data_IF_009887870025
#
_entry.id   IF_009887870025
#
_cell.length_a   1.000
_cell.length_b   1.000
_cell.length_c   1.000
_cell.angle_alpha   90.00
_cell.angle_beta   90.00
_cell.angle_gamma   90.00
#
_symmetry.space_group_name_H-M   'P 1'
#
loop_
_entity.id
_entity.type
_entity.pdbx_description
1 polymer ?
#
# COMPACT_ATOMS: atom_id res chain seq x y z
N UNK A 1 -18.33 -7.56 -12.46
CA UNK A 1 -18.18 -6.42 -11.70
C UNK A 1 -17.61 -6.88 -10.14
N UNK A 2 -16.50 -6.46 -9.78
CA UNK A 2 -16.35 -6.45 -8.10
C UNK A 2 -16.64 -5.03 -7.50
N UNK A 3 -17.13 -5.33 -5.98
CA UNK A 3 -17.27 -4.44 -5.60
C UNK A 3 -16.90 -4.56 -4.07
N UNK A 4 -15.85 -3.69 -3.71
CA UNK A 4 -15.86 -3.76 -2.04
C UNK A 4 -16.03 -1.92 -1.20
N UNK A 5 -16.62 -2.70 -0.09
CA UNK A 5 -16.46 -1.26 0.84
C UNK A 5 -15.20 -0.99 1.25
N UNK A 6 -14.52 -0.14 1.24
CA UNK A 6 -13.20 -0.26 2.10
C UNK A 6 -12.90 -0.32 3.32
N UNK A 7 -14.67 0.12 4.14
CA UNK A 7 -14.53 0.48 5.41
C UNK A 7 -14.98 -0.91 6.05
N UNK A 8 -14.75 -2.12 5.24
CA UNK A 8 -14.86 -3.08 5.87
C UNK A 8 -14.07 -3.61 6.13
N UNK A 9 -12.26 -2.87 5.39
CA UNK A 9 -11.01 -3.47 5.25
C UNK A 9 -10.54 -3.11 7.04
N UNK A 10 -10.90 -3.81 7.94
CA UNK A 10 -10.46 -3.44 9.43
C UNK A 10 -9.72 -4.36 9.75
N UNK A 11 -9.13 -5.44 9.09
CA UNK A 11 -8.41 -6.51 9.80
C UNK A 11 -7.01 -6.17 10.21
N UNK A 12 -6.40 -6.07 12.05
CA UNK A 12 -5.24 -5.52 11.68
C UNK A 12 -4.53 -7.17 12.40
N UNK A 13 -3.39 -7.09 12.42
CA UNK A 13 -2.60 -8.62 13.14
C UNK A 13 -1.72 -7.60 13.94
N UNK A 14 -1.11 -8.06 15.00
CA UNK A 14 -0.56 -7.44 15.71
C UNK A 14 1.07 -8.20 16.08
N UNK A 15 0.91 -8.99 15.23
CA UNK A 15 2.66 -9.94 14.79
C UNK A 15 3.30 -9.45 13.22
N UNK A 16 2.37 -8.61 12.84
CA UNK A 16 2.51 -8.32 10.97
C UNK A 16 1.38 -7.48 9.95
N UNK A 17 2.03 -6.78 9.56
CA UNK A 17 0.86 -6.30 8.47
C UNK A 17 -0.27 -7.30 7.87
N UNK A 18 -1.23 -7.03 7.75
CA UNK A 18 -2.64 -7.72 7.10
C UNK A 18 -2.53 -7.28 6.02
N UNK A 19 -2.45 -8.49 4.84
CA UNK A 19 -2.31 -8.24 3.83
C UNK A 19 -3.37 -8.72 3.00
N UNK A 20 -4.01 -8.10 2.03
CA UNK A 20 -5.40 -8.87 1.49
C UNK A 20 -5.07 -8.15 -0.33
N UNK A 21 -5.42 -9.51 -0.62
CA UNK A 21 -5.44 -8.96 -2.01
C UNK A 21 -6.62 -9.13 -2.62
N UNK A 22 -7.29 -7.76 -3.06
CA UNK A 22 -8.18 -7.56 -3.25
C UNK A 22 -8.87 -8.40 -4.79
N UNK A 23 -8.30 -7.76 -5.92
CA UNK A 23 -8.31 -8.20 -7.52
C UNK A 23 -7.30 -8.23 -7.93
N UNK A 24 -7.25 -9.21 -8.91
CA UNK A 24 -5.76 -9.57 -9.87
C UNK A 24 -6.28 -9.61 -11.15
N UNK A 25 -5.91 -9.07 -12.04
CA UNK A 25 -6.08 -8.99 -13.97
C UNK A 25 -4.74 -8.91 -14.11
N UNK A 26 -4.41 -9.48 -15.43
CA UNK A 26 -3.41 -9.01 -15.84
C UNK A 26 -3.11 -7.51 -16.22
N UNK A 27 -4.13 -6.82 -16.02
CA UNK A 27 -4.26 -5.63 -16.16
C UNK A 27 -4.16 -4.44 -15.06
N UNK A 28 -4.88 -5.17 -13.38
CA UNK A 28 -4.32 -4.81 -12.68
C UNK A 28 -4.65 -5.38 -11.31
N UNK A 29 -4.19 -5.29 -10.35
CA UNK A 29 -4.11 -5.65 -9.11
C UNK A 29 -4.31 -4.47 -8.18
N UNK A 30 -5.01 -5.11 -7.11
CA UNK A 30 -5.82 -4.12 -5.78
C UNK A 30 -5.08 -5.13 -4.52
N UNK A 31 -4.40 -4.50 -4.05
CA UNK A 31 -4.00 -4.99 -2.86
C UNK A 31 -4.42 -4.08 -1.50
N UNK A 32 -4.57 -4.75 -0.32
CA UNK A 32 -4.90 -3.68 0.97
C UNK A 32 -4.18 -4.21 2.09
N UNK A 33 -3.26 -3.14 2.83
CA UNK A 33 -2.36 -3.21 4.18
C UNK A 33 -3.26 -2.17 4.81
N UNK A 34 -3.06 -3.38 6.18
CA UNK A 34 -3.54 -3.03 7.00
C UNK A 34 -1.97 -3.01 8.14
N UNK A 35 -2.10 -1.77 9.09
CA UNK A 35 -0.62 -1.99 9.80
C UNK A 35 -0.94 -1.78 11.45
N UNK A 36 -0.35 -2.29 12.59
CA UNK A 36 -0.51 -2.06 13.81
C UNK A 36 0.91 -0.46 13.97
N UNK A 37 1.35 0.11 15.34
CA UNK A 37 1.96 1.34 14.58
C UNK A 37 3.25 0.77 15.42
N UNK A 38 4.45 1.17 13.88
CA UNK A 38 5.48 0.34 14.04
C UNK A 38 5.49 -0.67 12.88
N UNK A 39 4.64 -0.94 12.44
CA UNK A 39 5.01 -2.46 11.48
C UNK A 39 5.17 -1.74 9.95
N UNK A 40 5.44 -2.30 8.88
CA UNK A 40 6.19 -1.48 7.86
C UNK A 40 5.52 -2.74 6.75
N UNK A 41 5.79 -2.17 5.15
CA UNK A 41 5.69 -2.39 4.05
C UNK A 41 7.07 -2.30 3.58
N UNK A 42 8.16 -3.37 3.62
CA UNK A 42 9.77 -3.07 3.74
C UNK A 42 10.00 -2.49 2.07
N UNK A 43 10.87 -1.66 2.25
CA UNK A 43 11.24 -0.76 0.70
C UNK A 43 11.27 -2.11 -0.22
N UNK A 44 11.26 -1.88 -1.31
CA UNK A 44 11.03 -3.30 -2.22
C UNK A 44 10.97 -2.37 -4.06
N UNK A 45 11.27 -2.59 -5.11
CA UNK A 45 11.04 -2.75 -6.62
C UNK A 45 11.41 -3.85 -7.21
N UNK A 46 10.17 -3.51 -8.49
CA UNK A 46 10.65 -4.48 -9.25
C UNK A 46 10.86 -3.88 -10.89
N UNK A 47 11.95 -4.62 -11.24
CA UNK A 47 12.42 -4.51 -12.68
C UNK A 47 11.61 -4.94 -13.78
N UNK A 48 10.27 -4.05 -13.62
CA UNK A 48 9.02 -4.19 -14.65
C UNK A 48 8.57 -2.93 -15.35
N UNK A 49 7.78 -2.84 -16.23
CA UNK A 49 7.75 -1.93 -16.90
C UNK A 49 5.75 -1.77 -16.56
N UNK A 50 5.67 -1.11 -14.62
CA UNK A 50 4.62 -1.23 -14.43
C UNK A 50 4.37 0.13 -13.80
N UNK A 51 3.69 0.82 -12.83
CA UNK A 51 3.19 2.00 -12.10
C UNK A 51 2.62 1.03 -10.94
N UNK A 52 3.10 1.86 -9.87
CA UNK A 52 2.33 1.46 -8.20
C UNK A 52 2.09 2.66 -7.48
N UNK A 53 0.73 2.89 -7.47
CA UNK A 53 -0.02 3.73 -6.44
C UNK A 53 -0.62 3.11 -4.80
N UNK A 54 0.49 3.88 -3.88
CA UNK A 54 0.41 3.64 -2.45
C UNK A 54 -0.54 4.84 -2.10
N UNK A 55 -1.90 4.67 -1.53
CA UNK A 55 -3.01 5.30 -1.29
C UNK A 55 -3.40 5.23 0.31
N UNK A 56 -2.96 6.61 1.36
CA UNK A 56 -3.11 5.94 2.81
C UNK A 56 -4.66 6.91 2.80
N UNK A 57 -5.69 5.41 3.24
CA UNK A 57 -6.64 5.74 3.75
C UNK A 57 -7.50 5.90 5.33
N UNK A 58 -6.07 5.38 6.12
CA UNK A 58 -6.39 6.11 7.41
C UNK A 58 -5.00 5.95 8.20
N UNK A 59 -4.98 6.76 8.99
CA UNK A 59 -3.76 6.82 10.04
C UNK A 59 -2.58 7.79 9.67
N UNK A 60 -1.21 7.48 10.29
CA UNK A 60 -0.65 8.62 9.74
C UNK A 60 0.94 7.37 9.78
N UNK A 61 1.86 7.89 8.96
CA UNK A 61 3.02 7.26 8.85
C UNK A 61 4.00 8.32 7.76
N UNK A 62 5.10 7.29 7.25
CA UNK A 62 6.05 7.77 6.40
C UNK A 62 6.13 6.69 5.18
N UNK A 63 6.21 7.68 3.62
CA UNK A 63 6.57 6.88 2.77
C UNK A 63 8.03 6.69 3.01
N UNK A 64 8.82 5.49 2.81
CA UNK A 64 9.91 5.00 2.60
C UNK A 64 10.48 4.55 1.11
N UNK A 65 11.34 4.26 1.01
CA UNK A 65 12.28 4.30 -0.55
C UNK A 65 12.87 5.77 -1.06
N UNK A 66 12.81 5.63 -2.44
CA UNK A 66 13.46 6.98 -3.16
C UNK A 66 12.81 8.34 -2.90
N UNK A 67 11.92 7.92 -2.43
CA UNK A 67 10.80 9.56 -2.12
C UNK A 67 10.43 9.54 -0.73
N UNK A 68 10.86 10.12 0.31
CA UNK A 68 10.55 9.78 1.68
C UNK A 68 9.87 10.88 2.02
N UNK A 69 9.22 10.97 2.80
CA UNK A 69 8.18 12.04 3.01
C UNK A 69 6.96 11.38 3.98
N UNK A 70 6.31 12.49 4.95
CA UNK A 70 5.60 12.09 5.95
C UNK A 70 4.27 11.67 4.82
N UNK A 71 3.49 10.81 5.39
CA UNK A 71 2.36 10.27 5.04
C UNK A 71 0.76 9.82 5.77
N UNK A 72 -0.41 10.52 5.14
CA UNK A 72 -1.12 10.73 6.25
C UNK A 72 -2.53 10.39 5.23
N UNK A 73 -4.03 10.01 6.05
CA UNK A 73 -5.32 9.67 5.02
C UNK A 73 -5.67 11.12 4.42
N UNK A 74 -6.02 10.12 2.77
CA UNK A 74 -6.31 11.14 1.96
C UNK A 74 -4.52 11.31 0.89
N UNK A 75 -3.54 10.97 1.10
CA UNK A 75 -2.78 10.93 0.32
C UNK A 75 -1.89 10.18 -0.64
N UNK A 76 -1.37 9.86 -1.52
CA UNK A 76 -1.25 8.75 -2.56
C UNK A 76 0.39 9.01 -2.85
N UNK A 77 0.81 8.52 -3.60
CA UNK A 77 1.91 8.13 -4.31
C UNK A 77 1.97 7.36 -5.61
N UNK A 78 2.23 7.71 -6.54
CA UNK A 78 2.31 7.14 -7.60
C UNK A 78 3.96 7.16 -8.70
N UNK A 79 4.63 5.99 -8.60
CA UNK A 79 5.91 6.11 -9.28
C UNK A 79 5.83 4.62 -10.58
N UNK A 80 6.82 4.42 -10.72
CA UNK A 80 7.35 3.52 -11.51
C UNK A 80 7.84 1.92 -10.36
N UNK A 81 7.41 0.68 -10.79
CA UNK A 81 7.29 -0.06 -9.64
C UNK A 81 9.24 -0.14 -9.74
N UNK A 82 9.77 0.55 -10.38
CA UNK A 82 11.29 0.34 -10.33
C UNK A 82 11.95 1.23 -9.66
N UNK A 83 11.23 2.14 -9.09
CA UNK A 83 11.31 3.31 -7.99
C UNK A 83 11.64 2.32 -6.61
N UNK A 84 12.35 2.50 -5.73
CA UNK A 84 12.49 1.76 -4.38
C UNK A 84 11.28 2.30 -3.50
N UNK A 85 10.30 1.58 -3.14
CA UNK A 85 8.83 2.35 -2.37
C UNK A 85 8.37 1.27 -1.15
N UNK A 86 8.00 1.96 -0.13
CA UNK A 86 7.41 1.30 1.14
C UNK A 86 6.98 2.23 1.79
N UNK A 87 6.27 1.74 3.31
CA UNK A 87 5.53 2.51 4.03
C UNK A 87 6.00 1.78 5.44
N UNK A 88 6.10 3.06 6.76
CA UNK A 88 6.11 2.49 8.28
C UNK A 88 5.03 3.24 8.46
N UNK A 89 3.99 2.44 9.11
CA UNK A 89 2.93 2.97 10.29
C UNK A 89 3.51 3.89 11.59
N UNK A 90 3.03 5.12 11.62
CA UNK A 90 3.23 5.20 12.83
C UNK A 90 1.80 5.52 13.75
N UNK A 91 1.06 5.84 13.46
CA UNK A 91 -0.38 4.82 14.19
C UNK A 91 -0.47 3.91 13.33
N UNK A 92 -1.70 3.52 13.80
CA UNK A 92 -2.91 2.64 13.18
C UNK A 92 -3.02 3.32 11.87
N UNK A 93 -2.89 2.28 10.75
CA UNK A 93 -2.44 2.71 9.25
C UNK A 93 -3.08 1.92 8.37
N UNK A 94 -4.01 2.51 7.36
CA UNK A 94 -4.47 1.47 6.65
C UNK A 94 -4.33 2.00 4.82
N UNK A 95 -3.63 1.08 3.86
CA UNK A 95 -3.23 1.34 2.99
C UNK A 95 -3.78 0.42 1.51
N UNK A 96 -3.91 1.31 0.79
CA UNK A 96 -4.45 0.21 -0.81
C UNK A 96 -3.98 0.84 -1.78
N UNK A 97 -2.92 -0.33 -2.83
CA UNK A 97 -2.17 -0.73 -3.32
C UNK A 97 -2.53 -0.61 -4.40
N UNK A 98 -2.48 -0.09 -5.81
CA UNK A 98 -3.05 -0.27 -6.91
C UNK A 98 -1.14 -0.42 -7.96
N UNK A 99 -1.71 -1.55 -9.02
CA UNK A 99 -0.18 -1.94 -9.88
C UNK A 99 -0.90 -2.26 -11.04
N UNK A 100 -0.42 -1.71 -12.13
CA UNK A 100 -0.99 -1.01 -13.21
C UNK A 100 0.01 -1.28 -14.62
N UNK A 101 0.51 -2.12 -14.89
CA UNK A 101 -0.17 -3.69 -15.07
C UNK A 101 0.22 -4.34 -13.93
N UNK A 102 -0.38 -5.56 -13.88
CA UNK A 102 -0.24 -6.39 -12.93
C UNK A 102 1.52 -6.90 -13.36
N UNK A 103 1.84 -7.10 -11.99
CA UNK A 103 3.59 -7.72 -12.26
C UNK A 103 3.56 -9.00 -12.64
#
# INVERSE_FOLDING_TARGET
MKFFDLNDLTKFDPGKMHRELLYDSPNLRVLSFNFEPGQELPVHSHDVDSEVTLMILEGEGEFIGAHPMPARAGQLQIMPVSEPHGLRAKTRLRLLVFITPTL
#
